data_IF_399378944081
#
_entry.id   IF_399378944081
#
_cell.length_a   1.000
_cell.length_b   1.000
_cell.length_c   1.000
_cell.angle_alpha   90.00
_cell.angle_beta   90.00
_cell.angle_gamma   90.00
#
_symmetry.space_group_name_H-M   'P 1'
#
loop_
_entity.id
_entity.type
_entity.pdbx_description
1 polymer ?
#
# COMPACT_ATOMS: atom_id res chain seq x y z
N UNK A 1 4.99 0.43 -24.67
CA UNK A 1 4.87 0.89 -23.52
C UNK A 1 5.54 0.98 -22.36
N UNK A 2 5.01 2.05 -21.47
CA UNK A 2 6.26 2.22 -20.53
C UNK A 2 5.60 1.88 -19.52
N UNK A 3 6.45 1.27 -18.48
CA UNK A 3 6.10 0.98 -17.08
C UNK A 3 6.59 1.87 -16.19
N UNK A 4 6.49 1.89 -15.13
CA UNK A 4 6.15 2.80 -13.84
C UNK A 4 6.32 1.86 -12.43
N UNK A 5 7.10 1.82 -11.56
CA UNK A 5 7.05 0.96 -10.29
C UNK A 5 6.52 1.84 -9.50
N UNK A 6 5.79 1.15 -8.21
CA UNK A 6 5.31 1.59 -7.35
C UNK A 6 5.58 1.01 -6.32
N UNK A 7 6.06 1.58 -5.33
CA UNK A 7 6.64 1.22 -3.68
C UNK A 7 5.82 1.76 -2.76
N UNK A 8 5.31 0.61 -1.42
CA UNK A 8 4.09 1.01 -0.58
C UNK A 8 4.67 0.12 0.27
N UNK A 9 5.08 0.93 1.55
CA UNK A 9 5.61 0.05 2.67
C UNK A 9 4.11 0.42 3.65
N UNK A 10 3.89 -1.11 4.21
CA UNK A 10 2.79 -1.22 4.96
C UNK A 10 3.51 -1.65 6.64
N UNK A 11 2.77 -1.59 7.78
CA UNK A 11 3.08 -2.13 8.75
C UNK A 11 2.87 -3.58 8.58
N UNK A 12 3.64 -4.47 9.02
CA UNK A 12 3.80 -5.87 8.69
C UNK A 12 2.36 -6.81 9.17
N UNK A 13 1.99 -6.53 10.34
CA UNK A 13 0.40 -6.74 11.04
C UNK A 13 -0.60 -6.67 9.89
N UNK A 14 -0.69 -5.01 9.30
CA UNK A 14 -1.75 -4.96 8.03
C UNK A 14 -1.53 -6.03 6.94
N UNK A 15 -0.15 -6.28 6.47
CA UNK A 15 0.39 -6.95 5.77
C UNK A 15 -0.37 -8.15 5.68
N UNK A 16 0.03 -8.59 6.96
CA UNK A 16 -0.04 -9.97 6.79
C UNK A 16 -1.79 -10.58 6.82
N UNK A 17 -2.41 -9.72 7.19
CA UNK A 17 -3.84 -9.76 7.68
C UNK A 17 -4.47 -9.93 6.22
N UNK A 18 -4.36 -8.52 5.48
CA UNK A 18 -4.46 -8.33 4.03
C UNK A 18 -4.10 -9.51 3.39
N UNK A 19 -2.87 -10.25 3.07
CA UNK A 19 -2.71 -11.32 2.58
C UNK A 19 -3.32 -12.84 3.26
N UNK A 20 -3.91 -12.64 4.40
CA UNK A 20 -4.18 -13.94 4.74
C UNK A 20 -6.13 -13.24 3.81
N UNK A 21 -6.32 -12.58 3.55
CA UNK A 21 -7.80 -12.13 3.14
C UNK A 21 -7.83 -12.38 2.28
N UNK A 22 -6.82 -12.15 1.16
CA UNK A 22 -6.44 -12.55 0.05
C UNK A 22 -6.83 -13.74 -0.72
N UNK A 23 -6.06 -14.86 0.01
CA UNK A 23 -5.27 -16.20 -0.18
C UNK A 23 -6.64 -16.86 0.10
N UNK A 24 -7.21 -16.55 0.99
CA UNK A 24 -8.81 -17.10 0.72
C UNK A 24 -9.51 -16.82 -0.54
N UNK A 25 -9.37 -15.75 -1.40
CA UNK A 25 -9.92 -15.70 -2.55
C UNK A 25 -9.11 -16.20 -3.68
N UNK A 26 -7.88 -16.76 -3.64
CA UNK A 26 -6.89 -16.79 -4.40
C UNK A 26 -5.81 -15.79 -5.13
N UNK A 27 -6.31 -15.38 -4.21
CA UNK A 27 -5.84 -13.54 -4.76
C UNK A 27 -3.72 -13.54 -4.47
N UNK A 28 -3.27 -12.71 -4.97
CA UNK A 28 -1.83 -12.42 -4.46
C UNK A 28 -1.93 -10.98 -4.37
N UNK A 29 -0.95 -10.56 -3.52
CA UNK A 29 -1.08 -8.79 -3.03
C UNK A 29 -1.34 -8.39 -4.40
N UNK A 30 -0.19 -8.18 -5.46
CA UNK A 30 0.10 -7.89 -6.74
C UNK A 30 -1.50 -7.90 -7.21
N UNK A 31 -2.02 -9.31 -7.46
CA UNK A 31 -3.32 -8.92 -8.05
C UNK A 31 -4.21 -8.03 -7.70
N UNK A 32 -4.50 -7.89 -6.45
CA UNK A 32 -5.46 -7.12 -5.24
C UNK A 32 -4.79 -5.46 -5.79
N UNK A 33 -3.85 -5.74 -5.75
CA UNK A 33 -3.45 -4.25 -6.12
C UNK A 33 -3.47 -3.65 -7.49
N UNK A 34 -3.85 -4.28 -8.37
CA UNK A 34 -3.60 -4.36 -10.07
C UNK A 34 -4.99 -4.06 -9.82
N UNK A 35 -5.96 -4.77 -9.79
CA UNK A 35 -7.25 -5.00 -9.67
C UNK A 35 -7.98 -3.07 -9.41
N UNK A 36 -7.40 -3.34 -7.82
CA UNK A 36 -7.96 -1.58 -7.08
C UNK A 36 -7.28 -0.51 -8.41
N UNK A 37 -6.37 -0.39 -8.83
CA UNK A 37 -6.09 0.75 -9.82
C UNK A 37 -6.60 0.67 -10.94
N UNK A 38 -6.65 -0.63 -11.53
CA UNK A 38 -7.90 -0.80 -12.68
C UNK A 38 -9.27 -0.29 -12.30
N UNK A 39 -10.08 -0.42 -11.44
CA UNK A 39 -10.69 -0.06 -10.88
C UNK A 39 -11.39 0.99 -11.08
N UNK A 40 -10.06 2.25 -10.49
CA UNK A 40 -10.08 3.10 -10.09
C UNK A 40 -9.78 4.17 -11.39
N UNK A 41 -9.29 3.72 -12.49
CA UNK A 41 -8.85 3.93 -13.60
C UNK A 41 -10.03 4.20 -14.58
N UNK A 42 -11.20 3.10 -14.47
CA UNK A 42 -12.83 2.68 -14.54
C UNK A 42 -13.67 3.82 -14.41
N UNK A 43 -13.79 4.32 -13.17
CA UNK A 43 -14.35 4.58 -12.79
C UNK A 43 -14.44 6.30 -12.52
N UNK A 44 -12.96 6.60 -12.78
CA UNK A 44 -12.54 7.72 -12.30
C UNK A 44 -12.41 7.86 -11.40
N UNK A 45 -12.43 7.57 -10.36
CA UNK A 45 -12.51 7.67 -8.96
C UNK A 45 -12.03 6.31 -8.11
N UNK A 46 -11.74 6.61 -6.38
CA UNK A 46 -11.08 5.45 -5.95
C UNK A 46 -12.81 4.67 -5.80
N UNK A 47 -12.39 3.24 -6.30
CA UNK A 47 -13.78 2.62 -5.97
C UNK A 47 -14.52 2.06 -4.35
N UNK A 48 -14.42 3.27 -3.34
CA UNK A 48 -14.90 3.48 -2.34
C UNK A 48 -15.09 4.69 -1.83
N UNK A 49 -15.95 4.76 -0.57
CA UNK A 49 -16.07 6.02 0.12
C UNK A 49 -15.09 6.28 0.85
N UNK A 50 -14.45 6.69 1.68
CA UNK A 50 -13.26 7.10 3.00
C UNK A 50 -13.70 8.48 3.26
N UNK A 51 -13.34 8.63 4.28
CA UNK A 51 -14.07 9.99 5.51
C UNK A 51 -12.47 10.62 5.16
N UNK A 52 -12.15 11.89 5.36
CA UNK A 52 -11.22 12.43 6.27
C UNK A 52 -10.11 11.92 7.67
N UNK A 53 -11.09 11.05 8.49
CA UNK A 53 -10.43 10.18 9.54
C UNK A 53 -9.36 9.16 8.42
N UNK A 54 -10.26 8.59 7.95
CA UNK A 54 -9.97 7.03 6.83
C UNK A 54 -8.44 7.82 6.59
N UNK A 55 -8.39 9.13 6.10
CA UNK A 55 -7.20 10.09 5.34
C UNK A 55 -6.26 9.85 6.14
N UNK A 56 -6.73 10.49 7.39
CA UNK A 56 -5.32 11.07 8.52
C UNK A 56 -5.19 9.54 8.67
N UNK A 57 -5.79 8.49 8.66
CA UNK A 57 -5.14 7.37 9.50
C UNK A 57 -3.94 6.72 8.30
N UNK A 58 -4.48 7.02 7.66
CA UNK A 58 -3.65 6.52 6.34
C UNK A 58 -2.06 6.93 6.33
N UNK A 59 -2.14 8.21 6.30
CA UNK A 59 -1.18 9.43 6.61
C UNK A 59 -0.14 8.94 7.86
N UNK A 60 -1.05 8.89 9.07
CA UNK A 60 -0.25 8.36 10.13
C UNK A 60 0.34 7.05 9.98
N UNK A 61 -0.45 6.15 9.35
CA UNK A 61 0.72 4.97 9.25
C UNK A 61 2.21 5.12 7.99
N UNK A 62 1.59 5.92 7.02
CA UNK A 62 3.16 6.30 6.34
C UNK A 62 4.28 7.06 7.22
N UNK A 63 3.35 7.87 8.31
CA UNK A 63 4.58 8.75 9.03
C UNK A 63 5.01 7.27 9.75
N UNK A 64 4.78 6.63 10.29
CA UNK A 64 5.30 5.45 11.36
C UNK A 64 6.34 4.80 10.48
N UNK A 65 5.96 4.03 9.80
CA UNK A 65 6.57 3.90 8.75
C UNK A 65 8.06 4.39 7.85
N UNK A 66 7.69 5.62 7.81
CA UNK A 66 8.87 6.15 7.71
C UNK A 66 9.84 6.34 8.71
N UNK A 67 9.63 6.89 9.96
CA UNK A 67 10.17 7.12 11.18
C UNK A 67 10.73 5.75 11.32
N UNK A 68 10.52 4.81 11.04
CA UNK A 68 11.55 3.53 11.67
C UNK A 68 12.05 2.82 10.35
N UNK A 69 12.26 3.35 8.78
CA UNK A 69 13.31 3.50 8.28
C UNK A 69 14.48 4.15 8.72
N UNK A 70 13.91 5.34 9.24
CA UNK A 70 14.97 6.48 9.37
C UNK A 70 15.82 5.58 10.49
N UNK A 71 15.18 5.07 11.88
CA UNK A 71 15.79 4.82 12.70
C UNK A 71 16.67 3.66 12.00
N UNK A 72 16.61 3.23 11.11
CA UNK A 72 17.69 1.64 10.71
C UNK A 72 18.74 2.79 10.03
N UNK A 73 18.84 3.76 10.25
CA UNK A 73 20.08 4.29 9.67
C UNK A 73 19.66 4.82 7.84
N UNK A 74 18.70 4.64 7.61
CA UNK A 74 18.55 4.52 6.15
C UNK A 74 19.00 4.20 4.94
N UNK A 75 19.33 2.84 5.59
CA UNK A 75 19.98 2.00 4.77
C UNK A 75 18.78 1.98 3.38
N UNK A 76 18.67 2.94 4.03
CA UNK A 76 18.34 2.63 3.20
C UNK A 76 18.16 2.96 2.34
N UNK A 77 18.46 3.15 2.31
CA UNK A 77 18.03 3.45 1.52
C UNK A 77 17.90 3.00 1.22
N UNK A 78 18.14 2.70 1.00
CA UNK A 78 17.86 2.16 0.44
C UNK A 78 17.22 1.91 -0.50
N UNK A 79 17.58 2.06 -0.62
CA UNK A 79 17.06 1.68 -0.95
C UNK A 79 16.33 2.10 -1.91
N UNK A 80 16.55 2.38 -1.76
CA UNK A 80 16.07 2.50 -2.52
C UNK A 80 15.95 2.63 -3.13
N UNK A 81 16.60 2.49 -3.81
CA UNK A 81 16.39 2.36 -4.19
C UNK A 81 16.08 2.30 -5.25
#
# INVERSE_FOLDING_TARGET
MELVTIEVKLPKEVYDSVSEILAKQGLSMEDALILFLKETVRLGRIPFDYTEEDLEEARRWERIVNDAVQDTGGEETCMVN
#
